data_IF_933707045045
#
_entry.id   IF_933707045045
#
_cell.length_a   1.000
_cell.length_b   1.000
_cell.length_c   1.000
_cell.angle_alpha   90.00
_cell.angle_beta   90.00
_cell.angle_gamma   90.00
#
_symmetry.space_group_name_H-M   'P 1'
#
loop_
_entity.id
_entity.type
_entity.pdbx_description
1 polymer ?
#
# COMPACT_ATOMS: atom_id res chain seq x y z
N UNK A 1 4.74 28.95 8.02
CA UNK A 1 5.25 27.35 7.80
C UNK A 1 3.73 25.96 7.14
N UNK A 2 4.31 25.43 6.47
CA UNK A 2 3.58 25.62 5.86
C UNK A 2 2.55 23.78 6.52
N UNK A 3 1.24 24.05 7.30
CA UNK A 3 1.03 22.57 8.30
C UNK A 3 0.61 21.41 7.05
N UNK A 4 1.36 20.65 7.04
CA UNK A 4 0.70 19.71 6.52
C UNK A 4 -0.01 18.99 7.39
N UNK A 5 -1.22 18.51 6.66
CA UNK A 5 -2.70 18.47 7.90
C UNK A 5 -2.83 16.95 8.01
N UNK A 6 -1.68 16.32 8.69
CA UNK A 6 -1.34 15.14 9.37
C UNK A 6 -2.28 14.20 10.21
N UNK A 7 -2.83 13.14 9.73
CA UNK A 7 -4.03 12.66 10.25
C UNK A 7 -3.09 12.17 11.89
N UNK A 8 -4.21 11.77 12.81
CA UNK A 8 -3.87 11.60 14.12
C UNK A 8 -3.12 10.46 14.69
N UNK A 9 -2.07 10.46 15.40
CA UNK A 9 -1.29 8.80 15.73
C UNK A 9 -2.77 7.90 15.72
N UNK A 10 -3.79 7.53 16.32
CA UNK A 10 -4.54 6.36 16.41
C UNK A 10 -5.20 6.21 15.01
N UNK A 11 -5.06 7.08 13.88
CA UNK A 11 -5.41 6.44 12.82
C UNK A 11 -5.05 5.39 11.79
N UNK A 12 -3.39 5.38 12.54
CA UNK A 12 -2.20 4.09 12.18
C UNK A 12 -2.82 2.28 12.54
N UNK A 13 -3.68 2.41 13.73
CA UNK A 13 -4.14 1.28 14.19
C UNK A 13 -5.17 1.00 13.28
N UNK A 14 -6.52 2.10 13.20
CA UNK A 14 -7.73 1.93 12.36
C UNK A 14 -6.39 1.32 10.96
N UNK A 15 -5.92 1.99 9.87
CA UNK A 15 -5.25 1.94 8.85
C UNK A 15 -4.66 0.49 8.45
N UNK A 16 -4.69 -0.29 9.52
CA UNK A 16 -4.00 -1.55 9.68
C UNK A 16 -4.93 -2.65 9.35
N UNK A 17 -5.79 -2.70 10.42
CA UNK A 17 -6.86 -3.01 10.99
C UNK A 17 -7.62 -3.29 9.26
N UNK A 18 -7.98 -2.22 8.87
CA UNK A 18 -8.23 -2.15 7.39
C UNK A 18 -8.00 -2.31 6.12
N UNK A 19 -6.35 -2.27 6.17
CA UNK A 19 -5.37 -3.01 4.81
C UNK A 19 -5.40 -4.37 5.26
N UNK A 20 -5.16 -4.99 6.52
CA UNK A 20 -4.54 -6.29 6.03
C UNK A 20 -6.00 -7.41 5.76
N UNK A 21 -7.31 -7.25 6.11
CA UNK A 21 -8.07 -7.95 5.74
C UNK A 21 -8.66 -7.52 4.26
N UNK A 22 -8.71 -6.41 3.71
CA UNK A 22 -8.94 -6.02 2.59
C UNK A 22 -7.81 -6.35 1.38
N UNK A 23 -6.31 -6.85 1.94
CA UNK A 23 -5.50 -6.75 1.09
C UNK A 23 -5.59 -8.06 0.90
N UNK A 24 -5.75 -8.65 2.32
CA UNK A 24 -5.29 -10.64 2.00
C UNK A 24 -7.26 -11.00 1.30
N UNK A 25 -7.78 -10.43 1.37
CA UNK A 25 -9.10 -10.65 0.41
C UNK A 25 -9.17 -10.38 -1.36
N UNK A 26 -8.08 -9.52 -1.67
CA UNK A 26 -7.63 -9.05 -2.47
C UNK A 26 -6.50 -10.08 -3.40
N UNK A 27 -5.66 -10.14 -2.70
CA UNK A 27 -4.97 -11.33 -2.91
C UNK A 27 -5.79 -12.90 -3.29
N UNK A 28 -6.45 -13.47 -1.96
CA UNK A 28 -7.19 -14.24 -2.48
C UNK A 28 -8.49 -14.16 -3.17
N UNK A 29 -8.62 -13.41 -4.36
CA UNK A 29 -9.32 -13.26 -5.47
C UNK A 29 -8.85 -13.22 -6.53
N UNK A 30 -7.38 -12.55 -6.69
CA UNK A 30 -6.31 -12.70 -7.78
C UNK A 30 -5.48 -14.29 -7.98
N UNK A 31 -5.89 -15.24 -6.55
CA UNK A 31 -5.41 -16.47 -6.45
C UNK A 31 -6.22 -18.01 -6.64
N UNK A 32 -7.37 -17.05 -6.00
CA UNK A 32 -8.52 -18.43 -6.02
C UNK A 32 -9.70 -18.39 -6.93
N UNK A 33 -9.30 -18.17 -8.48
CA UNK A 33 -10.22 -18.42 -9.28
C UNK A 33 -11.38 -19.34 -8.83
N UNK A 34 -12.58 -18.68 -9.02
CA UNK A 34 -13.69 -19.46 -8.68
C UNK A 34 -14.34 -20.28 -7.46
N UNK A 35 -15.55 -19.55 -6.94
CA UNK A 35 -16.30 -19.92 -6.33
C UNK A 35 -16.80 -19.46 -4.49
N UNK A 36 -15.21 -18.29 -3.84
CA UNK A 36 -15.94 -17.72 -2.82
C UNK A 36 -16.71 -16.65 -2.58
N UNK A 37 -16.14 -15.55 -3.57
CA UNK A 37 -17.18 -14.42 -4.34
C UNK A 37 -18.47 -14.62 -4.02
N UNK A 38 -18.96 -15.51 -5.22
CA UNK A 38 -20.59 -15.99 -5.47
C UNK A 38 -21.29 -16.15 -4.06
N UNK A 39 -20.65 -16.59 -3.22
CA UNK A 39 -21.03 -17.04 -1.99
C UNK A 39 -21.56 -15.53 -0.94
N UNK A 40 -21.35 -14.72 -1.19
CA UNK A 40 -21.63 -13.20 -0.52
C UNK A 40 -21.81 -11.95 -1.30
N UNK A 41 -21.55 -11.92 -2.72
CA UNK A 41 -21.88 -10.91 -3.22
C UNK A 41 -21.52 -10.98 -4.91
N UNK A 42 -22.05 -10.19 -5.96
CA UNK A 42 -21.29 -10.22 -6.91
C UNK A 42 -19.53 -9.98 -7.08
N UNK A 43 -19.17 -10.81 -7.69
CA UNK A 43 -17.44 -10.39 -8.16
C UNK A 43 -17.43 -9.16 -8.43
N UNK A 44 -17.58 -8.46 -8.73
CA UNK A 44 -18.15 -6.58 -8.63
C UNK A 44 -17.97 -6.17 -7.65
N UNK A 45 -18.76 -6.54 -6.72
CA UNK A 45 -18.52 -5.36 -5.82
C UNK A 45 -17.42 -6.18 -4.99
N UNK A 46 -16.89 -7.16 -4.46
CA UNK A 46 -16.57 -7.61 -3.72
C UNK A 46 -14.83 -7.20 -4.02
N UNK A 47 -14.33 -7.02 -5.20
CA UNK A 47 -13.28 -6.14 -6.31
C UNK A 47 -13.26 -5.20 -5.69
N UNK A 48 -14.28 -4.09 -5.81
CA UNK A 48 -14.39 -2.39 -5.79
C UNK A 48 -13.96 -2.68 -4.04
N UNK A 49 -14.90 -3.23 -3.12
CA UNK A 49 -14.33 -3.23 -1.76
C UNK A 49 -12.90 -4.14 -1.33
N UNK A 50 -12.42 -4.99 -2.42
CA UNK A 50 -10.89 -4.98 -1.81
C UNK A 50 -10.26 -4.02 -2.18
N UNK A 51 -10.00 -3.33 -3.57
CA UNK A 51 -9.26 -2.03 -4.47
C UNK A 51 -9.17 -1.23 -2.93
N UNK A 52 -10.80 -0.36 -3.18
CA UNK A 52 -11.04 0.50 -2.58
C UNK A 52 -10.72 0.45 -0.89
N UNK A 53 -10.75 -0.78 0.02
CA UNK A 53 -10.10 -0.83 1.32
C UNK A 53 -9.05 -0.95 1.45
N UNK A 54 -8.09 -1.93 0.66
CA UNK A 54 -6.48 -1.23 0.48
C UNK A 54 -6.16 -0.20 0.67
N UNK A 55 -6.74 0.67 -0.51
CA UNK A 55 -6.76 2.06 -1.25
C UNK A 55 -6.78 2.79 0.34
N UNK A 56 -7.85 3.00 0.52
CA UNK A 56 -8.07 3.63 1.97
C UNK A 56 -7.38 3.77 3.38
N UNK A 57 -7.07 2.36 3.30
CA UNK A 57 -6.18 1.56 4.44
C UNK A 57 -4.45 1.89 4.66
N UNK A 58 -4.06 1.75 2.82
CA UNK A 58 -2.78 2.10 2.52
C UNK A 58 -2.68 3.55 3.08
N UNK A 59 -3.23 4.65 2.31
CA UNK A 59 -3.43 6.12 3.06
C UNK A 59 -3.55 6.49 4.48
N UNK A 60 -4.67 5.70 4.77
CA UNK A 60 -4.66 5.92 6.57
C UNK A 60 -3.21 5.61 7.11
N UNK A 61 -2.68 4.48 6.47
CA UNK A 61 -1.46 4.22 7.20
C UNK A 61 -0.18 5.35 6.90
N UNK A 62 -0.27 5.51 5.53
CA UNK A 62 1.17 6.29 5.18
C UNK A 62 0.87 8.11 5.48
N UNK A 63 -0.45 8.44 6.12
CA UNK A 63 -0.65 9.83 6.34
C UNK A 63 -0.82 9.87 8.02
N UNK A 64 -0.68 8.66 8.38
CA UNK A 64 -0.50 8.90 10.20
C UNK A 64 0.48 9.56 10.47
N UNK A 65 0.27 10.76 11.30
CA UNK A 65 1.30 11.49 12.38
C UNK A 65 2.33 10.21 13.16
N UNK A 66 3.80 10.64 13.31
CA UNK A 66 4.08 9.15 13.90
C UNK A 66 4.23 10.06 15.18
N UNK A 67 5.19 9.31 16.58
CA UNK A 67 4.81 9.47 17.52
C UNK A 67 5.64 10.56 18.04
N UNK A 68 7.00 10.90 17.21
CA UNK A 68 7.90 12.28 16.99
C UNK A 68 7.93 12.33 15.62
N UNK A 69 7.55 13.48 15.42
CA UNK A 69 7.65 13.66 13.90
C UNK A 69 8.35 15.11 13.25
N UNK A 70 9.70 14.43 13.36
CA UNK A 70 11.25 15.48 12.21
C UNK A 70 11.02 15.74 11.28
N UNK A 71 11.69 16.54 10.04
CA UNK A 71 12.21 17.00 9.11
C UNK A 71 12.55 15.66 8.40
N UNK A 72 13.23 15.15 9.21
CA UNK A 72 13.76 14.34 8.75
C UNK A 72 12.56 12.89 8.03
N UNK A 73 12.00 12.41 8.97
CA UNK A 73 10.78 11.52 8.62
C UNK A 73 10.04 12.03 7.68
N UNK A 74 9.34 13.03 7.80
CA UNK A 74 8.66 14.32 6.38
C UNK A 74 9.36 13.55 5.16
N UNK A 75 10.84 13.83 5.02
CA UNK A 75 11.57 13.86 3.95
C UNK A 75 11.37 12.32 2.88
N UNK A 76 11.91 10.89 4.41
CA UNK A 76 11.89 9.84 4.43
C UNK A 76 10.39 9.25 3.79
N UNK A 77 9.10 9.48 4.48
CA UNK A 77 7.78 9.40 3.69
C UNK A 77 7.83 9.78 2.40
N UNK A 78 8.09 11.40 1.58
CA UNK A 78 8.30 11.56 0.37
C UNK A 78 9.10 10.68 -0.54
N UNK A 79 10.29 10.73 -0.09
CA UNK A 79 11.06 9.45 -0.47
C UNK A 79 10.57 8.18 -0.86
N UNK A 80 10.51 7.95 0.06
CA UNK A 80 9.46 6.25 -0.16
C UNK A 80 8.28 6.08 -0.84
N UNK A 81 7.43 7.45 -1.15
CA UNK A 81 6.50 7.56 -2.14
C UNK A 81 7.22 7.68 -3.59
N UNK A 82 8.00 8.49 -3.52
CA UNK A 82 8.59 8.76 -4.85
C UNK A 82 9.59 7.49 -5.69
N UNK A 83 10.40 6.75 -4.51
CA UNK A 83 10.67 5.23 -4.86
C UNK A 83 9.93 4.37 -5.28
N UNK A 84 8.48 4.12 -4.52
CA UNK A 84 7.68 3.16 -4.82
C UNK A 84 6.73 3.59 -6.16
N UNK A 85 7.08 4.84 -6.20
CA UNK A 85 6.16 5.52 -7.90
C UNK A 85 7.06 4.97 -9.03
N UNK A 86 8.38 4.90 -9.04
CA UNK A 86 9.54 4.44 -9.56
C UNK A 86 9.72 2.72 -10.22
N UNK A 87 9.71 2.33 -8.61
CA UNK A 87 9.48 1.17 -8.77
C UNK A 87 8.14 0.50 -9.46
N UNK A 88 7.04 0.66 -9.02
CA UNK A 88 5.76 0.86 -9.60
C UNK A 88 5.61 0.31 -11.50
N UNK A 89 6.37 1.62 -11.81
CA UNK A 89 5.87 1.98 -13.00
C UNK A 89 7.20 0.88 -13.97
N UNK A 90 8.32 0.89 -13.35
CA UNK A 90 8.83 0.17 -13.91
C UNK A 90 8.70 -1.36 -14.27
N UNK A 91 8.21 -1.90 -13.23
CA UNK A 91 7.19 -3.05 -12.62
C UNK A 91 5.93 -3.22 -14.06
N UNK A 92 5.33 -2.05 -13.98
CA UNK A 92 4.16 -1.85 -15.00
C UNK A 92 4.45 -2.30 -16.49
N UNK A 93 5.65 -1.66 -16.53
CA UNK A 93 5.78 -1.87 -18.06
C UNK A 93 6.53 -3.07 -18.47
N UNK A 94 7.67 -3.74 -17.52
CA UNK A 94 7.86 -5.16 -17.41
C UNK A 94 6.36 -6.25 -17.80
N UNK A 95 5.45 -5.83 -16.99
CA UNK A 95 4.27 -6.26 -16.85
C UNK A 95 3.70 -6.45 -18.02
N UNK A 96 3.72 -5.41 -18.74
CA UNK A 96 2.83 -5.02 -19.95
C UNK A 96 3.66 -5.76 -21.02
N UNK A 97 4.85 -5.62 -20.93
CA UNK A 97 5.11 -6.85 -22.29
C UNK A 97 5.31 -8.31 -22.15
N UNK A 98 5.12 -8.63 -21.11
CA UNK A 98 5.31 -9.99 -20.81
C UNK A 98 3.59 -10.64 -20.93
N UNK A 99 2.82 -10.12 -20.14
CA UNK A 99 1.17 -10.43 -19.91
C UNK A 99 0.29 -9.98 -21.07
N UNK A 100 -0.28 -10.85 -21.59
CA UNK A 100 -1.29 -10.62 -22.88
C UNK A 100 -3.12 -11.56 -22.19
N UNK A 101 -3.94 -10.94 -23.33
CA UNK A 101 -5.27 -11.49 -22.69
C UNK A 101 -6.18 -11.44 -21.60
N UNK A 102 -7.24 -12.04 -21.15
CA UNK A 102 -8.05 -12.28 -19.80
C UNK A 102 -6.76 -11.78 -19.17
N UNK A 103 -5.35 -12.66 -18.67
CA UNK A 103 -4.80 -12.33 -17.55
C UNK A 103 -4.30 -11.01 -17.51
N UNK A 104 -3.99 -10.00 -18.51
CA UNK A 104 -3.94 -8.71 -18.80
C UNK A 104 -4.83 -7.86 -17.81
N UNK A 105 -5.83 -8.13 -17.59
CA UNK A 105 -7.20 -7.35 -16.98
C UNK A 105 -6.76 -7.52 -15.29
N UNK A 106 -6.59 -9.08 -14.96
CA UNK A 106 -5.91 -8.85 -13.38
C UNK A 106 -5.35 -8.72 -13.05
N UNK A 107 -3.87 -8.53 -13.90
CA UNK A 107 -2.68 -8.25 -13.35
C UNK A 107 -2.92 -6.69 -13.30
N UNK A 108 -3.48 -5.63 -14.64
CA UNK A 108 -3.72 -4.53 -14.32
C UNK A 108 -4.10 -4.24 -13.24
N UNK A 109 -5.42 -4.96 -12.72
CA UNK A 109 -5.94 -4.28 -11.49
C UNK A 109 -5.25 -4.59 -10.17
N UNK A 110 -4.72 -5.37 -10.38
CA UNK A 110 -3.61 -5.89 -9.05
C UNK A 110 -2.65 -5.00 -8.88
N UNK A 111 -2.34 -4.21 -10.01
CA UNK A 111 -1.20 -2.94 -10.42
C UNK A 111 -1.63 -1.94 -9.59
N UNK A 112 -3.22 -1.54 -9.30
CA UNK A 112 -3.26 -0.47 -9.11
C UNK A 112 -2.87 -0.27 -7.99
N UNK A 113 -3.04 -1.46 -6.90
CA UNK A 113 -2.71 -1.57 -5.71
C UNK A 113 -1.39 -1.67 -4.95
N UNK A 114 -0.68 -2.00 -5.86
CA UNK A 114 1.06 -2.45 -6.07
C UNK A 114 1.72 -0.86 -5.65
N UNK A 115 1.95 0.26 -6.11
CA UNK A 115 2.97 1.64 -5.66
C UNK A 115 2.47 1.46 -4.50
N UNK A 116 0.78 1.50 -3.94
CA UNK A 116 0.60 1.79 -2.10
C UNK A 116 1.33 1.17 -0.96
N UNK A 117 1.47 -0.46 -1.66
CA UNK A 117 2.04 -1.46 -1.06
C UNK A 117 3.68 -1.19 -0.97
N UNK A 118 4.61 -0.88 -2.01
CA UNK A 118 5.33 -0.91 -1.99
C UNK A 118 5.94 0.84 -1.06
N UNK A 119 5.01 1.41 -0.94
CA UNK A 119 5.61 2.58 -0.65
C UNK A 119 5.31 2.26 1.08
N UNK A 120 4.20 1.88 1.49
CA UNK A 120 4.59 1.17 3.04
C UNK A 120 5.97 0.21 3.80
N UNK A 121 6.01 -0.49 2.52
CA UNK A 121 6.67 -1.50 3.02
C UNK A 121 8.65 -0.64 2.68
N UNK A 122 8.91 0.53 1.75
CA UNK A 122 9.66 0.94 1.73
C UNK A 122 9.94 2.08 2.86
N UNK A 123 8.70 2.33 3.36
CA UNK A 123 8.69 3.25 4.61
C UNK A 123 9.07 2.88 5.63
N UNK A 124 8.38 1.56 6.29
CA UNK A 124 8.84 1.11 7.39
C UNK A 124 10.14 0.69 7.17
N UNK A 125 10.94 -0.07 5.86
CA UNK A 125 12.12 -0.39 6.15
C UNK A 125 13.70 0.94 6.35
N UNK A 126 12.79 2.06 5.26
CA UNK A 126 13.73 3.07 6.11
C UNK A 126 13.73 3.71 7.41
N UNK A 127 12.44 3.79 8.12
CA UNK A 127 12.23 3.65 9.24
C UNK A 127 12.66 3.36 10.32
N UNK A 128 13.16 2.17 10.17
CA UNK A 128 13.94 0.80 10.88
C UNK A 128 15.25 1.02 10.65
N UNK A 129 15.66 1.41 9.39
CA UNK A 129 17.26 1.83 9.44
C UNK A 129 17.81 2.95 9.82
N UNK A 130 16.70 4.15 10.36
CA UNK A 130 17.04 4.89 10.82
C UNK A 130 17.22 4.65 12.33
N UNK A 131 16.23 3.92 13.20
CA UNK A 131 16.36 3.77 14.34
C UNK A 131 17.21 3.14 14.88
N UNK A 132 18.03 2.00 14.07
CA UNK A 132 19.07 1.31 13.94
C UNK A 132 20.54 1.91 13.74
N UNK A 133 20.43 3.03 13.08
CA UNK A 133 22.12 3.71 13.10
C UNK A 133 21.75 4.89 14.56
N UNK A 134 20.79 5.41 14.99
CA UNK A 134 20.27 5.78 16.34
C UNK A 134 21.07 5.15 17.52
N UNK A 135 20.89 4.37 17.67
CA UNK A 135 21.30 3.51 18.36
C UNK A 135 22.50 3.11 18.43
N UNK A 136 23.27 2.76 17.26
CA UNK A 136 24.88 3.05 17.22
C UNK A 136 25.81 4.17 17.18
N UNK A 137 24.95 4.95 17.71
CA UNK A 137 25.21 6.45 17.99
C UNK A 137 25.27 6.64 19.29
N UNK A 138 24.73 6.32 19.87
CA UNK A 138 24.53 6.06 21.58
C UNK A 138 25.51 4.96 21.75
#
# INVERSE_FOLDING_TARGET
>A
MKTMLLLPNGFKRIGWVIFIPTFLLGCSICFFEENFSRWLFPEAVMNNIAIIGTIVGALMIGFSREKIEDEMIQRIRLNALLVSMWINYLLLIVVSLLVYNFNYLIVMTCSMATPLVIFLIVYYVNLYRLNHTASHEE
#
